data_IF_081352576775
#
_entry.id   IF_081352576775
#
_cell.length_a   1.000
_cell.length_b   1.000
_cell.length_c   1.000
_cell.angle_alpha   90.00
_cell.angle_beta   90.00
_cell.angle_gamma   90.00
#
_symmetry.space_group_name_H-M   'P 1'
#
loop_
_entity.id
_entity.type
_entity.pdbx_description
1 polymer ?
#
# COMPACT_ATOMS: atom_id res chain seq x y z
N UNK A 1 -48.50 38.42 -18.37
CA UNK A 1 -47.99 37.11 -18.32
C UNK A 1 -47.20 36.49 -18.58
N UNK A 2 -46.00 36.11 -17.88
CA UNK A 2 -44.66 35.43 -18.47
C UNK A 2 -45.17 33.66 -18.42
N UNK A 3 -45.30 33.42 -19.50
CA UNK A 3 -45.66 31.89 -19.88
C UNK A 3 -44.47 30.78 -20.27
N UNK A 4 -43.54 31.10 -19.84
CA UNK A 4 -42.43 30.77 -20.98
C UNK A 4 -41.02 31.25 -20.14
N UNK A 5 -39.85 30.22 -20.21
CA UNK A 5 -38.51 31.04 -19.53
C UNK A 5 -37.34 29.92 -20.23
N UNK A 6 -36.18 30.24 -20.71
CA UNK A 6 -34.97 29.94 -21.65
C UNK A 6 -34.53 28.92 -19.79
N UNK A 7 -34.44 27.89 -20.25
CA UNK A 7 -33.46 27.04 -19.95
C UNK A 7 -32.01 27.56 -19.67
N UNK A 8 -31.07 26.99 -19.39
CA UNK A 8 -29.79 27.21 -18.79
C UNK A 8 -28.97 26.17 -20.04
N UNK A 9 -29.69 25.68 -20.84
CA UNK A 9 -28.92 24.78 -21.93
C UNK A 9 -29.90 25.29 -23.55
N UNK A 10 -30.63 26.41 -23.28
CA UNK A 10 -31.29 26.94 -24.38
C UNK A 10 -32.53 26.59 -24.62
N UNK A 11 -33.32 25.81 -24.17
CA UNK A 11 -34.52 25.34 -24.02
C UNK A 11 -35.51 25.97 -24.02
N UNK A 12 -36.86 26.50 -24.38
CA UNK A 12 -37.84 26.84 -23.90
C UNK A 12 -38.70 25.71 -22.66
N UNK A 13 -39.41 26.41 -21.64
CA UNK A 13 -39.75 25.38 -20.34
C UNK A 13 -41.13 26.52 -19.64
N UNK A 14 -42.13 25.90 -19.31
CA UNK A 14 -43.39 26.32 -19.07
C UNK A 14 -42.76 27.25 -17.72
N UNK A 15 -43.43 29.06 -17.62
CA UNK A 15 -42.99 29.56 -16.22
C UNK A 15 -43.67 29.08 -15.06
N UNK A 16 -42.84 28.51 -14.22
CA UNK A 16 -43.27 28.14 -12.78
C UNK A 16 -43.83 28.70 -11.84
N UNK A 17 -44.50 29.71 -11.32
CA UNK A 17 -44.40 30.40 -9.96
C UNK A 17 -44.03 29.55 -9.03
N UNK A 18 -44.73 28.33 -8.31
CA UNK A 18 -44.45 27.86 -7.40
C UNK A 18 -43.06 27.49 -6.54
N UNK A 19 -42.60 26.85 -8.09
CA UNK A 19 -41.15 26.96 -8.41
C UNK A 19 -39.83 27.78 -7.22
N UNK A 20 -40.84 29.32 -8.09
CA UNK A 20 -39.87 30.45 -7.35
C UNK A 20 -40.41 30.48 -6.06
N UNK A 21 -41.51 30.58 -5.51
CA UNK A 21 -41.86 30.11 -4.32
C UNK A 21 -41.08 29.48 -3.18
N UNK A 22 -41.08 28.17 -3.57
CA UNK A 22 -40.61 27.45 -3.06
C UNK A 22 -39.07 27.61 -2.72
N UNK A 23 -38.29 28.35 -3.24
CA UNK A 23 -36.76 28.48 -3.05
C UNK A 23 -36.96 29.52 -2.60
N UNK A 24 -37.62 30.61 -2.76
CA UNK A 24 -38.00 31.98 -1.68
C UNK A 24 -37.98 30.96 -0.11
N UNK A 25 -39.10 30.01 -0.12
CA UNK A 25 -39.37 29.68 1.29
C UNK A 25 -38.46 28.69 1.91
N UNK A 26 -37.47 28.36 1.08
CA UNK A 26 -36.35 27.60 1.57
C UNK A 26 -35.11 28.49 2.09
N UNK A 27 -35.05 29.85 1.21
CA UNK A 27 -33.91 31.00 2.20
C UNK A 27 -34.43 31.37 2.82
N UNK A 28 -35.90 31.83 3.01
CA UNK A 28 -36.11 31.96 4.91
C UNK A 28 -36.37 31.40 5.96
N UNK A 29 -36.77 29.60 5.38
CA UNK A 29 -36.34 28.74 6.53
C UNK A 29 -35.33 28.58 6.86
N UNK A 30 -34.21 28.97 5.89
CA UNK A 30 -32.50 29.00 6.74
C UNK A 30 -32.26 30.30 7.29
N UNK A 31 -32.83 31.17 6.80
CA UNK A 31 -32.47 32.67 7.04
C UNK A 31 -32.85 33.02 9.21
N UNK A 32 -34.25 32.38 9.00
CA UNK A 32 -34.62 32.07 10.28
C UNK A 32 -35.35 33.68 10.85
N UNK A 33 -35.33 34.87 9.79
CA UNK A 33 -36.10 36.21 9.41
C UNK A 33 -37.31 35.50 10.23
N UNK A 34 -37.95 36.70 11.12
CA UNK A 34 -39.16 36.49 11.81
C UNK A 34 -40.10 37.10 10.87
N UNK A 35 -41.25 36.69 9.98
CA UNK A 35 -42.23 37.06 9.63
C UNK A 35 -43.08 37.60 10.96
N UNK A 36 -43.92 38.55 10.81
CA UNK A 36 -45.18 38.99 12.18
C UNK A 36 -45.75 38.01 11.93
N UNK A 37 -46.16 37.25 13.14
CA UNK A 37 -47.10 36.49 13.12
C UNK A 37 -46.80 35.09 11.89
N UNK A 38 -45.39 34.17 12.72
CA UNK A 38 -44.71 32.77 12.47
C UNK A 38 -45.24 31.75 12.88
N UNK A 39 -46.03 31.49 11.93
CA UNK A 39 -46.87 29.99 11.67
C UNK A 39 -46.30 29.40 9.88
N UNK A 40 -46.16 27.91 10.03
CA UNK A 40 -45.51 27.85 8.83
C UNK A 40 -46.03 27.93 7.09
N UNK A 41 -47.52 28.37 7.82
CA UNK A 41 -48.55 28.71 6.72
C UNK A 41 -48.27 30.31 6.44
N UNK A 42 -47.66 30.90 6.99
CA UNK A 42 -47.31 32.65 7.11
C UNK A 42 -46.45 32.74 6.24
N UNK A 43 -45.22 32.02 6.53
CA UNK A 43 -43.98 31.66 5.68
C UNK A 43 -44.12 31.45 3.89
N UNK A 44 -45.00 30.32 4.04
CA UNK A 44 -45.63 29.73 2.77
C UNK A 44 -46.78 30.97 1.89
N UNK A 45 -47.22 31.56 2.53
CA UNK A 45 -48.06 32.71 1.88
C UNK A 45 -47.01 34.12 1.60
N UNK A 46 -46.18 34.19 2.43
CA UNK A 46 -45.25 35.49 2.11
C UNK A 46 -44.42 35.21 1.17
N UNK A 47 -44.00 33.96 0.76
CA UNK A 47 -43.33 33.46 -0.58
C UNK A 47 -43.67 33.68 -1.95
N UNK A 48 -45.19 32.95 -1.52
CA UNK A 48 -46.01 32.49 -3.13
C UNK A 48 -45.95 34.93 -3.66
N UNK A 49 -46.04 35.54 -2.21
CA UNK A 49 -46.54 37.30 -2.24
C UNK A 49 -45.33 37.75 -3.00
N UNK A 50 -43.93 37.22 -2.41
CA UNK A 50 -42.64 37.80 -2.96
C UNK A 50 -42.12 36.71 -4.17
N UNK A 51 -42.51 35.92 -4.79
CA UNK A 51 -43.08 34.86 -5.91
C UNK A 51 -43.81 35.97 -6.71
N UNK A 52 -44.93 36.51 -6.50
CA UNK A 52 -45.49 37.26 -7.47
C UNK A 52 -45.29 38.39 -7.73
N UNK A 53 -44.62 38.96 -6.93
CA UNK A 53 -43.70 40.52 -6.64
C UNK A 53 -42.98 40.14 -8.18
N UNK A 54 -42.15 39.20 -8.24
CA UNK A 54 -40.65 39.03 -9.00
C UNK A 54 -41.54 38.29 -10.39
N UNK A 55 -42.50 37.83 -10.35
CA UNK A 55 -43.14 37.78 -11.55
C UNK A 55 -43.63 39.46 -12.34
N UNK A 56 -44.17 40.01 -11.67
CA UNK A 56 -44.53 41.11 -11.74
C UNK A 56 -43.69 42.38 -12.45
N UNK A 57 -42.33 42.21 -11.69
CA UNK A 57 -41.40 43.07 -12.15
C UNK A 57 -40.90 42.85 -13.45
N UNK A 58 -40.74 41.35 -13.76
CA UNK A 58 -40.45 40.42 -14.79
C UNK A 58 -41.28 40.71 -15.99
N UNK A 59 -42.60 40.83 -15.91
CA UNK A 59 -43.44 41.75 -16.78
C UNK A 59 -43.14 43.03 -17.35
N UNK A 60 -42.48 43.66 -16.20
CA UNK A 60 -42.51 45.12 -16.42
C UNK A 60 -41.18 45.75 -17.18
N UNK A 61 -39.80 44.75 -16.63
CA UNK A 61 -38.64 44.99 -17.54
C UNK A 61 -38.57 44.14 -18.22
N UNK A 62 -38.89 42.56 -18.69
CA UNK A 62 -38.19 41.31 -19.80
C UNK A 62 -39.09 42.25 -21.06
N UNK A 63 -37.31 42.58 -21.62
CA UNK A 63 -37.86 42.77 -23.36
C UNK A 63 -38.17 41.76 -24.12
N UNK A 64 -37.60 40.23 -23.64
CA UNK A 64 -37.28 38.90 -24.14
C UNK A 64 -37.63 37.88 -23.10
N UNK A 65 -38.19 36.76 -23.98
CA UNK A 65 -38.35 35.70 -22.55
C UNK A 65 -37.27 35.65 -21.53
N UNK A 66 -37.36 35.52 -20.51
CA UNK A 66 -36.48 35.47 -19.33
C UNK A 66 -35.46 34.41 -19.33
N UNK A 67 -34.63 34.42 -18.81
CA UNK A 67 -33.62 33.40 -18.62
C UNK A 67 -33.59 32.89 -17.35
N UNK A 68 -33.07 31.71 -16.81
CA UNK A 68 -33.17 31.20 -15.46
C UNK A 68 -32.61 32.06 -14.55
N UNK A 69 -30.98 32.77 -14.83
CA UNK A 69 -30.56 33.49 -14.09
C UNK A 69 -31.07 35.12 -13.66
N UNK A 70 -31.77 35.68 -15.06
CA UNK A 70 -32.40 37.09 -14.82
C UNK A 70 -33.66 36.75 -13.51
N UNK A 71 -34.41 35.97 -13.69
CA UNK A 71 -35.24 35.12 -12.72
C UNK A 71 -34.77 35.08 -11.27
N UNK A 72 -33.61 34.85 -11.52
CA UNK A 72 -33.10 34.49 -9.46
C UNK A 72 -32.58 36.22 -9.63
N UNK A 73 -31.79 36.31 -10.12
CA UNK A 73 -31.02 37.99 -9.84
C UNK A 73 -32.38 38.96 -9.86
N UNK A 74 -33.77 38.98 -10.05
CA UNK A 74 -35.27 39.61 -9.85
C UNK A 74 -35.04 38.89 -8.25
N UNK A 75 -35.06 37.77 -8.45
CA UNK A 75 -35.84 37.19 -6.90
C UNK A 75 -34.58 37.84 -5.61
N UNK A 76 -33.43 37.73 -6.15
CA UNK A 76 -32.52 38.52 -5.19
C UNK A 76 -32.74 40.06 -5.28
N UNK A 77 -33.15 41.19 -5.71
CA UNK A 77 -33.84 42.21 -5.78
C UNK A 77 -34.84 42.30 -5.48
N UNK A 78 -35.87 41.57 -5.25
CA UNK A 78 -37.36 41.60 -4.77
C UNK A 78 -36.69 41.47 -2.98
N UNK A 79 -35.77 40.13 -2.75
CA UNK A 79 -35.50 39.83 -0.99
C UNK A 79 -35.30 41.29 -0.69
N UNK A 80 -34.15 41.38 -1.20
CA UNK A 80 -33.25 43.27 -0.95
C UNK A 80 -34.41 44.39 -0.78
N UNK A 81 -34.90 44.75 -2.00
CA UNK A 81 -36.46 46.01 -1.40
C UNK A 81 -37.39 45.22 -0.56
N UNK A 82 -37.69 44.23 -0.28
CA UNK A 82 -38.84 43.70 0.84
C UNK A 82 -38.31 43.47 2.30
N UNK A 83 -36.94 44.19 2.90
CA UNK A 83 -36.53 44.11 3.83
C UNK A 83 -36.00 42.88 4.18
N UNK A 84 -35.80 41.90 3.18
CA UNK A 84 -35.45 40.46 3.91
C UNK A 84 -33.71 40.49 3.43
N UNK A 85 -32.64 40.86 3.91
CA UNK A 85 -31.07 40.92 3.59
C UNK A 85 -30.41 39.40 3.76
N UNK A 86 -30.64 39.18 5.15
CA UNK A 86 -30.63 37.70 5.69
C UNK A 86 -31.17 36.87 4.53
N UNK A 87 -32.31 36.32 3.92
CA UNK A 87 -32.34 35.62 3.48
C UNK A 87 -32.37 35.84 2.19
N UNK A 88 -32.01 37.12 1.48
CA UNK A 88 -31.37 36.86 -0.08
C UNK A 88 -29.81 36.95 0.17
N UNK A 89 -29.15 36.82 1.18
CA UNK A 89 -27.49 36.46 1.31
C UNK A 89 -27.67 34.69 0.96
N UNK A 90 -28.33 34.47 2.26
CA UNK A 90 -28.96 32.66 1.98
C UNK A 90 -29.10 31.94 0.62
N UNK A 91 -29.94 33.03 0.02
CA UNK A 91 -30.77 32.93 -1.43
C UNK A 91 -29.54 32.76 -2.29
N UNK A 92 -28.83 33.92 -2.09
CA UNK A 92 -27.58 33.96 -2.84
C UNK A 92 -26.38 32.88 -3.08
N UNK A 93 -26.01 32.60 -1.67
CA UNK A 93 -25.20 31.30 -1.19
C UNK A 93 -25.52 29.78 -1.88
N UNK A 94 -26.58 29.78 -1.37
CA UNK A 94 -27.39 28.31 -1.99
C UNK A 94 -27.49 28.37 -3.61
N UNK A 95 -27.71 29.40 -4.42
CA UNK A 95 -27.43 29.58 -5.88
C UNK A 95 -25.98 29.30 -6.34
N UNK A 96 -25.41 30.20 -5.47
CA UNK A 96 -23.84 29.93 -5.71
C UNK A 96 -23.18 28.23 -5.58
N UNK A 97 -23.80 27.53 -4.66
CA UNK A 97 -23.11 26.31 -4.16
C UNK A 97 -23.99 25.61 -5.48
N UNK A 98 -25.56 25.54 -5.84
CA UNK A 98 -26.09 24.71 -6.88
C UNK A 98 -25.64 24.90 -8.08
N UNK A 99 -24.98 26.30 -8.43
CA UNK A 99 -24.16 26.41 -9.91
C UNK A 99 -22.82 25.72 -9.68
N UNK A 100 -22.27 25.92 -8.62
CA UNK A 100 -21.12 24.92 -8.28
C UNK A 100 -20.64 23.57 -8.89
N UNK A 101 -22.13 22.91 -8.13
CA UNK A 101 -22.46 21.87 -8.13
C UNK A 101 -22.59 21.33 -9.50
N UNK A 102 -23.24 22.08 -10.59
CA UNK A 102 -23.44 21.80 -11.81
C UNK A 102 -22.84 21.86 -12.77
N UNK A 103 -21.63 22.85 -12.92
CA UNK A 103 -20.42 23.04 -13.56
C UNK A 103 -19.73 21.71 -13.19
N UNK A 104 -19.46 21.91 -11.73
CA UNK A 104 -18.68 20.50 -11.87
C UNK A 104 -19.02 19.40 -12.27
N UNK A 105 -20.17 18.68 -12.04
CA UNK A 105 -20.87 17.66 -12.92
C UNK A 105 -20.61 17.62 -14.12
N UNK A 106 -21.03 19.24 -14.79
CA UNK A 106 -19.95 19.09 -16.51
C UNK A 106 -18.64 18.84 -16.30
N UNK A 107 -18.05 19.31 -15.60
CA UNK A 107 -16.48 18.91 -16.08
C UNK A 107 -16.43 17.71 -15.88
N UNK A 108 -16.70 17.03 -14.90
CA UNK A 108 -16.34 15.43 -14.59
C UNK A 108 -16.98 15.12 -15.90
N UNK A 109 -18.14 14.71 -16.06
CA UNK A 109 -18.56 14.40 -17.69
C UNK A 109 -17.38 14.49 -18.37
N UNK A 110 -17.04 15.28 -18.74
CA UNK A 110 -16.27 15.89 -19.78
C UNK A 110 -15.07 14.77 -19.04
N UNK A 111 -14.47 15.14 -18.24
CA UNK A 111 -12.81 14.40 -17.80
C UNK A 111 -13.08 12.82 -18.17
N UNK A 112 -14.43 12.10 -17.67
CA UNK A 112 -14.77 11.01 -18.07
C UNK A 112 -14.65 10.79 -19.68
N UNK A 113 -15.05 11.47 -20.29
CA UNK A 113 -15.52 11.24 -22.05
C UNK A 113 -13.89 11.36 -22.41
N UNK A 114 -13.16 12.61 -21.88
CA UNK A 114 -11.43 12.28 -22.54
C UNK A 114 -11.00 11.13 -22.28
N UNK A 115 -11.16 11.03 -21.34
CA UNK A 115 -10.53 9.40 -20.66
C UNK A 115 -11.03 8.29 -21.30
N UNK A 116 -12.08 8.43 -21.84
CA UNK A 116 -12.73 7.06 -22.69
C UNK A 116 -12.19 7.60 -23.60
N UNK A 117 -12.36 8.54 -24.74
CA UNK A 117 -12.67 8.73 -26.11
C UNK A 117 -10.94 9.43 -25.97
N UNK A 118 -10.20 9.55 -25.57
CA UNK A 118 -8.67 10.17 -26.00
C UNK A 118 -7.71 9.57 -25.73
N UNK A 119 -7.07 9.01 -26.81
CA UNK A 119 -5.63 8.53 -27.23
C UNK A 119 -4.25 8.82 -26.40
N UNK A 120 -4.02 7.61 -25.60
CA UNK A 120 -3.33 8.11 -24.08
C UNK A 120 -1.76 8.54 -25.21
N UNK A 121 -1.13 8.36 -25.83
CA UNK A 121 -0.23 9.15 -26.13
C UNK A 121 -0.59 10.61 -26.41
N UNK A 122 -1.69 10.75 -26.53
CA UNK A 122 -2.38 12.61 -26.46
C UNK A 122 -2.73 13.07 -25.01
N UNK A 123 -2.93 12.34 -23.59
CA UNK A 123 -3.56 12.88 -22.64
C UNK A 123 -2.91 12.48 -21.25
N UNK A 124 -2.15 13.61 -20.75
CA UNK A 124 -1.99 13.69 -19.44
C UNK A 124 -2.29 12.97 -18.54
N UNK A 125 -3.44 13.20 -18.34
CA UNK A 125 -4.52 12.62 -17.51
C UNK A 125 -3.89 10.64 -17.50
N UNK A 126 -3.75 10.46 -18.83
CA UNK A 126 -3.96 8.93 -18.67
C UNK A 126 -2.30 8.13 -18.20
N UNK A 127 -1.03 9.92 -18.23
CA UNK A 127 0.06 9.19 -17.66
C UNK A 127 0.51 10.16 -16.30
N UNK A 128 -0.52 10.56 -15.41
CA UNK A 128 0.33 11.00 -14.36
C UNK A 128 0.79 10.01 -12.88
N UNK A 129 0.64 8.96 -13.35
CA UNK A 129 1.35 7.74 -12.80
C UNK A 129 2.01 6.82 -13.73
N UNK A 130 3.09 6.70 -13.94
CA UNK A 130 4.01 5.58 -14.50
C UNK A 130 3.72 4.44 -14.29
N UNK A 131 3.19 3.37 -13.11
CA UNK A 131 3.29 2.67 -12.70
C UNK A 131 1.89 2.15 -13.17
N UNK A 132 0.54 2.80 -14.01
CA UNK A 132 -0.64 2.79 -13.96
C UNK A 132 -0.89 3.20 -15.23
N UNK A 133 -1.48 1.35 -16.23
CA UNK A 133 -1.12 1.70 -17.47
C UNK A 133 -2.82 2.02 -17.70
N UNK A 134 -3.05 3.41 -17.92
CA UNK A 134 -4.46 3.97 -18.38
C UNK A 134 -5.17 3.51 -19.58
N UNK A 135 -4.33 2.91 -20.32
CA UNK A 135 -5.62 1.85 -21.76
C UNK A 135 -5.80 0.65 -21.29
N UNK A 136 -5.61 -0.31 -19.96
CA UNK A 136 -6.02 -1.38 -19.38
C UNK A 136 -7.35 -1.03 -18.87
N UNK A 137 -8.45 -1.96 -19.02
CA UNK A 137 -9.51 -1.73 -18.57
C UNK A 137 -9.82 -1.19 -17.04
N UNK A 138 -9.09 -1.61 -16.25
CA UNK A 138 -8.74 -1.34 -14.92
C UNK A 138 -8.21 -0.09 -14.85
N UNK A 139 -7.17 0.35 -15.63
CA UNK A 139 -6.04 1.69 -15.51
C UNK A 139 -7.73 2.89 -15.38
N UNK A 140 -8.01 2.68 -16.59
CA UNK A 140 -9.53 3.35 -16.87
C UNK A 140 -10.17 3.80 -15.68
N UNK A 141 -11.07 2.73 -14.89
CA UNK A 141 -11.93 2.27 -14.33
C UNK A 141 -11.11 3.00 -13.21
N UNK A 142 -9.87 2.72 -12.49
CA UNK A 142 -9.40 3.31 -11.62
C UNK A 142 -9.35 5.23 -11.75
N UNK A 143 -9.06 5.50 -13.18
CA UNK A 143 -9.14 7.01 -13.09
C UNK A 143 -10.49 7.65 -13.01
N UNK A 144 -11.39 7.00 -13.70
CA UNK A 144 -12.74 7.20 -13.19
C UNK A 144 -13.06 7.39 -11.69
N UNK A 145 -12.67 6.39 -10.72
CA UNK A 145 -12.45 6.55 -9.50
C UNK A 145 -11.51 7.79 -9.12
N UNK A 146 -10.40 7.83 -9.50
CA UNK A 146 -9.77 8.68 -8.89
C UNK A 146 -10.64 10.70 -9.25
N UNK A 147 -10.67 10.80 -10.23
CA UNK A 147 -11.24 12.02 -10.80
C UNK A 147 -12.24 12.32 -10.14
N UNK A 148 -13.27 11.57 -9.62
CA UNK A 148 -14.49 11.29 -9.13
C UNK A 148 -14.08 11.45 -7.65
N UNK A 149 -13.41 11.32 -7.05
CA UNK A 149 -13.00 11.17 -5.81
C UNK A 149 -12.29 12.63 -5.36
N UNK A 150 -10.69 13.34 -6.58
CA UNK A 150 -10.64 14.46 -6.24
C UNK A 150 -11.65 15.60 -6.00
N UNK A 151 -12.18 15.11 -6.56
CA UNK A 151 -13.47 16.35 -6.77
C UNK A 151 -14.37 16.22 -6.00
N UNK A 152 -14.86 14.98 -5.61
CA UNK A 152 -15.46 14.65 -4.45
C UNK A 152 -15.53 15.93 -3.22
N UNK A 153 -13.87 15.65 -3.03
CA UNK A 153 -12.95 15.32 -1.65
C UNK A 153 -13.12 17.25 -1.89
N UNK A 154 -12.75 17.79 -2.97
CA UNK A 154 -12.54 19.32 -2.93
C UNK A 154 -13.96 20.41 -3.22
N UNK A 155 -14.75 19.34 -3.00
CA UNK A 155 -16.14 20.05 -2.83
C UNK A 155 -16.77 19.85 -1.19
N UNK A 156 -16.78 18.66 -0.89
CA UNK A 156 -17.71 18.47 0.24
C UNK A 156 -16.92 18.08 1.00
N UNK A 157 -15.43 17.87 1.68
CA UNK A 157 -14.58 16.92 2.87
C UNK A 157 -13.56 18.30 2.76
N UNK A 158 -12.92 19.17 1.97
CA UNK A 158 -11.82 19.89 2.60
C UNK A 158 -12.63 21.14 2.88
N UNK A 159 -11.78 22.03 3.40
CA UNK A 159 -12.37 23.54 3.63
C UNK A 159 -12.09 24.28 2.40
N UNK A 160 -12.45 24.92 1.94
CA UNK A 160 -12.62 26.04 0.95
C UNK A 160 -11.19 26.37 0.47
N UNK A 161 -10.71 26.79 1.64
CA UNK A 161 -8.90 27.55 1.63
C UNK A 161 -8.05 26.64 1.32
N UNK A 162 -8.05 25.72 1.63
CA UNK A 162 -7.61 24.10 1.57
C UNK A 162 -7.56 23.78 0.36
N UNK A 163 -8.70 23.19 -0.34
CA UNK A 163 -8.94 23.34 -1.47
C UNK A 163 -8.35 24.10 -2.64
N UNK A 164 -8.82 25.65 -2.27
CA UNK A 164 -8.07 26.90 -2.69
C UNK A 164 -6.35 26.51 -3.11
N UNK A 165 -5.86 26.46 -2.32
CA UNK A 165 -4.40 26.27 -1.95
C UNK A 165 -3.69 25.43 -2.68
N UNK A 166 -4.71 24.01 -2.69
CA UNK A 166 -4.53 22.77 -3.12
C UNK A 166 -4.52 23.31 -5.19
N UNK A 167 -5.32 23.63 -5.22
CA UNK A 167 -5.70 24.18 -6.48
C UNK A 167 -4.83 25.43 -7.40
N UNK A 168 -4.08 26.11 -6.81
CA UNK A 168 -3.43 27.22 -6.49
C UNK A 168 -2.05 26.90 -6.64
N UNK A 169 -1.59 25.74 -6.10
CA UNK A 169 -0.48 25.40 -5.92
C UNK A 169 0.38 25.57 -4.78
N UNK A 170 -0.14 26.65 -4.01
CA UNK A 170 0.31 26.83 -3.09
C UNK A 170 0.31 25.69 -1.55
N UNK A 171 0.03 24.85 -2.01
CA UNK A 171 0.10 23.41 -1.23
C UNK A 171 -0.41 22.43 -2.20
N UNK A 172 0.28 20.82 -2.20
CA UNK A 172 -0.22 19.84 -3.10
C UNK A 172 -0.67 18.49 -1.69
N UNK A 173 -1.55 18.31 -2.05
CA UNK A 173 -2.36 17.24 -0.83
C UNK A 173 -1.82 16.27 -1.65
N UNK A 174 -1.44 15.38 -1.29
CA UNK A 174 -0.91 13.77 -1.66
C UNK A 174 -1.92 13.64 -1.82
N UNK A 175 -1.54 12.22 -2.60
CA UNK A 175 -2.87 11.23 -3.60
C UNK A 175 -4.14 11.39 -3.05
N UNK A 176 -4.76 12.75 -2.92
CA UNK A 176 -5.91 13.07 -2.60
C UNK A 176 -7.07 12.78 -3.03
N UNK A 177 -7.01 11.61 -4.13
CA UNK A 177 -7.86 10.75 -4.82
C UNK A 177 -8.15 9.59 -3.84
N UNK A 178 -7.45 9.42 -2.74
CA UNK A 178 -7.29 8.01 -1.81
C UNK A 178 -8.00 8.95 -0.43
N UNK A 179 -7.59 10.73 -0.16
CA UNK A 179 -7.37 10.79 1.31
C UNK A 179 -8.49 11.00 2.09
N UNK A 180 -9.53 10.25 2.00
CA UNK A 180 -10.52 9.91 2.50
C UNK A 180 -11.00 8.42 3.33
N UNK A 181 -10.54 7.56 2.41
CA UNK A 181 -10.42 6.43 2.12
C UNK A 181 -9.39 5.59 3.43
N UNK A 182 -7.66 5.89 3.06
CA UNK A 182 -7.02 4.88 3.46
C UNK A 182 -5.40 5.38 3.79
N UNK A 183 -4.94 4.51 4.61
CA UNK A 183 -3.30 5.40 5.06
C UNK A 183 -2.48 5.40 4.11
N UNK A 184 -1.19 6.07 3.69
CA UNK A 184 -0.39 6.11 3.01
C UNK A 184 0.84 4.82 2.86
N UNK A 185 1.49 4.87 3.77
CA UNK A 185 2.95 3.50 3.65
C UNK A 185 2.58 3.02 4.66
N UNK A 186 2.95 1.48 5.24
CA UNK A 186 2.90 0.69 6.19
C UNK A 186 4.14 -0.16 6.28
N UNK A 187 5.12 -0.04 7.33
CA UNK A 187 5.67 -1.07 7.56
C UNK A 187 5.28 -2.52 8.26
N UNK A 188 5.95 -3.79 7.24
CA UNK A 188 5.28 -5.07 7.71
C UNK A 188 5.79 -5.83 7.89
N UNK A 189 5.76 -6.59 9.17
CA UNK A 189 6.53 -7.23 10.58
C UNK A 189 6.11 -8.63 9.84
N UNK A 190 7.15 -9.48 9.30
CA UNK A 190 6.97 -10.43 8.73
C UNK A 190 6.68 -11.76 9.81
N UNK A 191 7.68 -11.71 10.99
CA UNK A 191 8.16 -12.16 11.98
C UNK A 191 6.36 -12.62 12.84
N UNK A 192 5.82 -10.79 13.07
CA UNK A 192 4.59 -10.96 13.85
C UNK A 192 3.73 -11.74 12.55
N UNK A 193 3.58 -11.04 11.46
CA UNK A 193 2.09 -11.66 10.44
C UNK A 193 2.44 -12.94 10.71
N UNK A 194 3.18 -13.75 10.66
CA UNK A 194 3.36 -15.02 9.78
C UNK A 194 3.09 -16.17 11.31
N UNK A 195 3.09 -15.72 12.56
CA UNK A 195 2.93 -16.42 13.42
C UNK A 195 1.58 -16.80 13.60
N UNK A 196 1.27 -18.03 13.91
CA UNK A 196 -0.10 -18.44 13.26
C UNK A 196 -0.37 -18.14 12.77
N UNK A 197 0.03 -18.02 11.12
CA UNK A 197 -0.63 -17.50 10.00
C UNK A 197 -1.53 -16.49 9.91
N UNK A 198 -2.15 -15.75 8.78
CA UNK A 198 -3.10 -14.89 8.59
C UNK A 198 -3.84 -14.46 7.55
N UNK A 199 -4.87 -13.82 7.52
CA UNK A 199 -6.24 -13.75 6.73
C UNK A 199 -6.12 -12.38 5.77
N UNK A 200 -5.70 -12.50 4.26
CA UNK A 200 -6.56 -12.14 3.03
C UNK A 200 -7.91 -11.61 2.87
N UNK A 201 -8.50 -12.06 3.89
CA UNK A 201 -10.12 -11.53 3.40
C UNK A 201 -10.96 -13.02 2.95
N UNK A 202 -10.43 -13.31 2.41
CA UNK A 202 -11.16 -14.62 1.51
C UNK A 202 -10.68 -16.01 2.49
N UNK A 203 -9.75 -15.95 3.17
CA UNK A 203 -9.17 -17.59 3.91
C UNK A 203 -7.79 -17.61 4.73
N UNK A 204 -7.77 -18.39 5.68
CA UNK A 204 -6.87 -18.35 6.91
C UNK A 204 -5.79 -18.84 6.43
N UNK A 205 -4.24 -18.14 5.74
CA UNK A 205 -3.26 -18.86 5.77
C UNK A 205 -2.58 -19.58 6.48
N UNK A 206 -1.63 -20.68 6.58
CA UNK A 206 -1.24 -21.12 7.58
C UNK A 206 0.55 -20.64 7.75
N UNK A 207 0.86 -20.86 8.79
CA UNK A 207 2.14 -20.00 9.36
C UNK A 207 3.35 -20.87 8.21
N UNK A 208 4.21 -20.23 7.03
CA UNK A 208 4.83 -20.90 6.49
C UNK A 208 5.93 -21.53 7.12
N UNK A 209 6.51 -22.79 6.54
CA UNK A 209 7.76 -23.92 7.08
C UNK A 209 8.48 -24.11 6.08
N UNK A 210 8.94 -23.19 5.42
CA UNK A 210 10.18 -23.41 4.24
C UNK A 210 10.07 -22.08 3.54
N UNK A 211 11.21 -21.86 2.78
CA UNK A 211 12.17 -20.42 2.47
C UNK A 211 10.95 -19.40 1.31
N UNK A 212 10.63 -20.70 -0.01
CA UNK A 212 9.75 -20.71 -0.63
C UNK A 212 8.23 -20.29 -0.18
N UNK A 213 7.24 -21.42 0.70
CA UNK A 213 6.72 -20.20 1.34
C UNK A 213 6.44 -19.02 2.13
N UNK A 214 7.95 -18.59 2.88
CA UNK A 214 7.78 -17.50 3.22
C UNK A 214 8.03 -16.14 2.25
N UNK A 215 8.81 -16.55 1.17
CA UNK A 215 9.23 -15.62 0.10
C UNK A 215 7.21 -15.38 -0.68
N UNK A 216 7.06 -16.55 -1.13
CA UNK A 216 5.70 -16.44 -1.28
C UNK A 216 4.83 -15.79 -0.58
N UNK A 217 4.64 -15.94 0.24
CA UNK A 217 3.70 -14.99 1.57
C UNK A 217 3.79 -13.83 1.47
N UNK A 218 5.55 -13.61 1.66
CA UNK A 218 5.67 -12.08 1.54
C UNK A 218 5.32 -11.32 0.08
N UNK A 219 5.31 -11.90 -0.74
CA UNK A 219 5.06 -11.25 -1.97
C UNK A 219 2.75 -10.73 -1.60
N UNK A 220 2.57 -12.16 -1.09
CA UNK A 220 0.94 -12.07 -1.39
C UNK A 220 0.56 -10.89 0.09
N UNK A 221 1.43 -10.58 1.45
CA UNK A 221 1.12 -9.67 2.15
C UNK A 221 1.32 -8.17 1.37
N UNK A 222 2.44 -7.89 0.97
CA UNK A 222 2.26 -6.87 0.00
C UNK A 222 1.67 -6.45 -0.64
N UNK A 223 0.87 -7.52 -1.58
CA UNK A 223 -0.12 -7.40 -2.77
C UNK A 223 -1.06 -7.08 -1.97
N UNK A 224 -1.63 -7.69 -0.84
CA UNK A 224 -2.75 -7.50 -0.01
C UNK A 224 -2.71 -6.09 0.64
N UNK A 225 -1.90 -5.56 1.09
CA UNK A 225 -1.81 -4.42 1.54
C UNK A 225 -1.62 -3.32 0.15
N UNK A 226 -1.28 -3.28 -0.23
CA UNK A 226 -1.00 -2.51 -1.52
C UNK A 226 -2.55 -2.26 -2.36
N UNK A 227 -3.53 -2.88 -2.10
CA UNK A 227 -4.84 -3.19 -2.76
C UNK A 227 -5.78 -2.39 -1.56
N UNK A 228 -5.46 -2.13 -0.21
CA UNK A 228 -5.70 -1.20 1.04
C UNK A 228 -5.21 0.05 1.24
N UNK A 229 -4.52 -0.03 0.44
CA UNK A 229 -3.31 1.40 0.76
C UNK A 229 -2.80 1.83 -0.57
N UNK A 230 -2.84 3.53 -0.12
CA UNK A 230 -2.60 4.26 -1.87
C UNK A 230 -0.74 4.24 -1.51
N UNK A 231 -0.04 4.29 -0.92
CA UNK A 231 1.48 4.57 -0.74
C UNK A 231 1.97 3.13 -1.05
N UNK A 232 3.59 3.24 -0.64
CA UNK A 232 4.73 2.38 -0.29
C UNK A 232 4.49 1.31 0.30
N UNK A 233 4.78 -0.27 0.20
CA UNK A 233 4.46 -1.09 0.75
C UNK A 233 5.92 -1.20 1.26
N UNK A 234 6.49 -1.69 2.74
CA UNK A 234 7.76 -2.12 3.34
C UNK A 234 7.88 -3.47 4.18
N UNK A 235 8.54 -4.33 3.96
CA UNK A 235 9.27 -5.49 4.53
C UNK A 235 10.41 -4.85 5.43
N UNK A 236 9.96 -4.72 7.20
CA UNK A 236 11.10 -4.17 7.92
C UNK A 236 12.32 -4.93 8.27
N UNK A 237 11.60 -6.38 8.41
CA UNK A 237 13.01 -7.71 9.04
C UNK A 237 12.65 -8.23 8.22
N UNK A 238 13.41 -8.25 6.40
CA UNK A 238 13.07 -9.24 5.79
C UNK A 238 14.24 -10.17 5.76
N UNK A 239 15.49 -9.45 6.49
CA UNK A 239 16.44 -10.98 6.22
C UNK A 239 16.34 -11.64 7.13
N UNK A 240 15.70 -11.45 8.89
CA UNK A 240 15.42 -11.98 10.18
C UNK A 240 13.94 -12.41 9.54
N UNK A 241 13.29 -12.66 8.76
CA UNK A 241 11.55 -12.73 8.46
C UNK A 241 12.27 -14.69 7.52
N UNK A 242 13.48 -14.38 6.23
CA UNK A 242 14.06 -15.10 5.35
C UNK A 242 15.01 -16.32 5.95
N UNK A 243 15.64 -15.76 7.08
CA UNK A 243 16.29 -16.58 8.30
C UNK A 243 15.58 -17.65 8.88
N UNK A 244 14.31 -17.65 9.13
CA UNK A 244 13.20 -18.51 9.83
C UNK A 244 12.82 -19.00 8.28
N UNK A 245 12.74 -19.11 7.23
CA UNK A 245 12.35 -19.78 6.03
C UNK A 245 13.68 -20.64 5.74
N UNK A 246 14.84 -20.01 5.70
CA UNK A 246 16.00 -20.60 5.38
C UNK A 246 16.37 -22.36 6.57
N UNK A 247 16.36 -21.82 7.67
CA UNK A 247 16.42 -22.84 8.83
C UNK A 247 15.46 -24.01 8.36
N UNK A 248 13.68 -23.82 8.50
CA UNK A 248 12.93 -24.46 7.83
C UNK A 248 13.49 -25.63 6.84
N UNK A 249 13.28 -24.89 6.04
CA UNK A 249 14.17 -25.45 4.76
C UNK A 249 15.15 -26.66 4.98
N UNK A 250 16.39 -26.06 5.66
CA UNK A 250 17.70 -26.63 6.71
C UNK A 250 17.45 -27.93 6.72
N UNK A 251 16.37 -27.50 8.32
CA UNK A 251 16.24 -28.88 9.10
C UNK A 251 15.40 -30.15 7.49
N UNK A 252 14.47 -29.91 7.01
CA UNK A 252 13.47 -30.43 6.27
C UNK A 252 14.32 -31.04 5.05
N UNK A 253 15.27 -30.53 4.91
CA UNK A 253 16.33 -30.95 4.15
C UNK A 253 17.58 -32.18 4.86
N UNK A 254 17.99 -31.72 5.75
CA UNK A 254 18.66 -32.07 6.80
C UNK A 254 18.24 -33.53 6.83
N UNK A 255 17.03 -33.67 7.08
CA UNK A 255 15.95 -35.07 8.00
C UNK A 255 16.09 -35.87 6.33
N UNK A 256 15.73 -35.25 5.38
CA UNK A 256 15.52 -36.40 4.16
C UNK A 256 16.87 -36.58 3.78
N UNK A 257 18.13 -35.94 3.83
CA UNK A 257 19.10 -36.58 3.46
C UNK A 257 19.43 -37.70 3.80
N UNK A 258 19.50 -37.23 5.44
CA UNK A 258 19.75 -38.74 6.44
C UNK A 258 19.17 -39.62 6.37
N UNK A 259 17.68 -39.60 5.63
CA UNK A 259 17.19 -40.37 5.58
C UNK A 259 17.72 -41.53 4.60
N UNK A 260 17.78 -40.77 3.43
CA UNK A 260 18.04 -41.32 1.85
C UNK A 260 19.76 -42.19 2.52
N UNK A 261 20.24 -41.11 3.05
CA UNK A 261 21.82 -41.86 3.62
C UNK A 261 21.77 -42.95 4.58
N UNK A 262 21.03 -43.15 5.44
CA UNK A 262 20.92 -44.27 6.52
C UNK A 262 20.32 -45.38 5.70
N UNK A 263 19.46 -45.14 4.34
CA UNK A 263 19.45 -46.16 3.85
C UNK A 263 20.08 -47.03 3.04
N UNK A 264 20.79 -45.84 2.36
CA UNK A 264 22.13 -46.63 1.09
C UNK A 264 23.33 -46.66 1.97
N UNK A 265 23.50 -46.41 3.09
CA UNK A 265 25.11 -46.41 3.40
C UNK A 265 25.10 -47.49 4.90
N UNK A 266 23.80 -47.19 5.32
CA UNK A 266 23.53 -48.17 6.98
C UNK A 266 22.70 -49.21 6.66
N UNK A 267 21.81 -49.08 5.47
CA UNK A 267 20.76 -50.00 5.35
C UNK A 267 19.42 -50.54 6.55
N UNK A 268 19.49 -49.41 6.94
CA UNK A 268 18.81 -48.76 8.06
C UNK A 268 16.73 -49.52 7.50
N UNK A 269 16.02 -50.29 8.61
CA UNK A 269 14.76 -50.13 7.63
C UNK A 269 14.31 -49.04 8.14
N UNK A 270 12.81 -48.87 7.42
CA UNK A 270 12.22 -47.53 7.90
C UNK A 270 12.83 -46.25 7.75
N UNK A 271 13.70 -45.60 6.75
CA UNK A 271 14.64 -44.75 7.19
C UNK A 271 14.45 -43.59 7.53
N UNK A 272 13.06 -42.77 7.46
CA UNK A 272 11.83 -41.87 7.24
C UNK A 272 12.14 -41.70 8.67
N UNK A 273 11.59 -43.01 9.56
CA UNK A 273 10.98 -42.92 10.92
C UNK A 273 12.65 -42.64 11.82
N UNK A 274 13.43 -44.00 10.76
CA UNK A 274 14.76 -43.44 11.94
C UNK A 274 15.37 -42.38 11.82
N UNK A 275 15.42 -41.51 10.74
CA UNK A 275 16.23 -40.35 11.01
C UNK A 275 15.22 -39.30 11.79
N UNK A 276 13.71 -39.58 12.33
CA UNK A 276 12.97 -38.77 12.45
C UNK A 276 13.39 -39.08 14.21
N UNK A 277 13.47 -40.43 14.64
CA UNK A 277 13.42 -40.89 15.72
C UNK A 277 15.04 -40.40 16.50
N UNK A 278 15.85 -40.24 15.34
CA UNK A 278 17.32 -40.18 15.79
C UNK A 278 17.59 -38.25 16.05
N UNK A 279 16.62 -37.76 15.18
CA UNK A 279 16.81 -36.41 15.50
C UNK A 279 16.38 -35.80 16.52
N UNK A 280 15.27 -36.21 16.91
CA UNK A 280 13.86 -36.55 18.11
C UNK A 280 15.03 -36.88 19.28
N UNK A 281 15.58 -38.29 19.25
CA UNK A 281 16.42 -38.44 20.15
C UNK A 281 17.25 -37.34 21.18
N UNK A 282 18.39 -36.48 19.79
CA UNK A 282 19.32 -35.78 20.12
C UNK A 282 18.77 -34.24 20.85
N UNK A 283 17.30 -33.75 20.14
CA UNK A 283 16.74 -33.07 20.28
C UNK A 283 16.18 -32.64 21.73
N UNK A 284 15.82 -34.14 22.22
CA UNK A 284 15.26 -34.04 23.60
C UNK A 284 16.27 -34.08 24.86
N UNK A 285 17.63 -34.66 24.30
CA UNK A 285 18.77 -34.82 25.13
C UNK A 285 19.24 -33.74 25.37
N UNK A 286 19.81 -32.69 24.33
CA UNK A 286 20.85 -31.86 24.24
C UNK A 286 20.04 -30.37 24.10
N UNK A 287 18.61 -30.29 23.45
CA UNK A 287 18.19 -29.41 22.98
C UNK A 287 18.72 -28.42 21.54
N UNK A 288 19.65 -29.58 20.62
CA UNK A 288 19.61 -29.20 19.72
C UNK A 288 19.23 -29.63 18.74
N UNK A 289 19.43 -28.92 17.19
CA UNK A 289 18.71 -28.95 15.88
C UNK A 289 19.37 -29.08 14.75
N UNK A 290 19.52 -29.50 14.05
CA UNK A 290 20.67 -28.95 12.41
C UNK A 290 20.37 -27.47 12.26
N UNK A 291 21.39 -27.35 12.04
CA UNK A 291 21.65 -25.80 11.73
C UNK A 291 22.68 -25.74 10.50
N UNK A 292 22.36 -24.69 9.72
CA UNK A 292 23.92 -24.65 8.89
C UNK A 292 24.94 -24.16 8.85
N UNK A 293 25.21 -23.49 10.24
CA UNK A 293 26.52 -23.14 11.44
C UNK A 293 26.33 -24.62 12.60
N UNK A 294 27.29 -25.77 12.40
CA UNK A 294 26.11 -26.99 13.49
C UNK A 294 26.72 -26.07 15.08
N UNK A 295 25.86 -26.21 15.80
CA UNK A 295 26.74 -26.26 16.82
C UNK A 295 27.73 -27.61 17.64
N UNK A 296 28.79 -27.21 18.15
CA UNK A 296 29.72 -28.39 18.26
C UNK A 296 29.57 -29.64 19.02
N UNK A 297 27.96 -29.45 19.25
CA UNK A 297 27.61 -30.42 20.40
C UNK A 297 27.44 -31.02 19.37
N UNK A 298 26.52 -31.14 18.69
CA UNK A 298 25.36 -31.44 17.61
C UNK A 298 25.64 -32.74 17.37
N UNK A 299 26.86 -32.79 16.44
CA UNK A 299 27.58 -34.04 15.55
C UNK A 299 27.81 -35.00 16.34
N UNK A 300 28.53 -34.98 17.33
CA UNK A 300 28.92 -35.80 18.92
C UNK A 300 27.63 -36.39 18.84
N UNK A 301 26.52 -35.53 19.65
CA UNK A 301 25.36 -36.73 19.69
C UNK A 301 24.77 -37.61 18.38
N UNK A 302 24.77 -36.61 17.62
CA UNK A 302 24.26 -37.51 16.53
C UNK A 302 24.77 -38.11 16.16
N UNK A 303 25.96 -38.68 16.65
CA UNK A 303 27.28 -39.59 15.83
C UNK A 303 26.73 -41.00 17.18
N UNK A 304 26.67 -40.51 18.20
CA UNK A 304 26.37 -41.37 19.63
C UNK A 304 25.24 -41.95 19.37
N UNK A 305 24.04 -41.83 18.77
CA UNK A 305 22.93 -41.60 18.54
C UNK A 305 23.28 -43.23 17.12
N UNK A 306 23.19 -42.46 16.00
CA UNK A 306 23.94 -43.70 15.19
C UNK A 306 24.56 -44.65 15.26
N UNK A 307 25.43 -44.77 16.31
CA UNK A 307 26.39 -45.55 16.93
C UNK A 307 25.94 -46.95 17.30
N UNK A 308 24.66 -46.22 18.60
CA UNK A 308 23.24 -46.36 19.15
C UNK A 308 22.87 -47.92 18.42
N UNK A 309 22.41 -47.12 17.00
CA UNK A 309 21.49 -48.01 16.39
C UNK A 309 22.22 -48.78 15.69
N UNK A 310 23.48 -48.99 15.58
CA UNK A 310 24.36 -50.50 15.13
C UNK A 310 25.39 -49.76 13.99
N UNK A 311 25.52 -48.30 13.30
CA UNK A 311 25.74 -47.88 12.31
C UNK A 311 27.45 -47.31 13.14
N UNK A 312 28.40 -48.35 12.27
CA UNK A 312 29.82 -48.26 12.44
C UNK A 312 30.02 -46.78 12.26
N UNK A 313 31.02 -46.33 13.57
CA UNK A 313 31.35 -44.79 13.57
C UNK A 313 32.14 -43.91 12.55
N UNK A 314 32.69 -44.68 11.69
CA UNK A 314 33.45 -44.15 10.38
C UNK A 314 31.67 -43.82 9.33
N UNK A 315 31.16 -44.76 8.80
CA UNK A 315 30.02 -44.88 8.60
C UNK A 315 28.85 -43.49 8.69
N UNK A 316 28.64 -43.58 10.15
CA UNK A 316 28.56 -42.46 11.26
C UNK A 316 29.22 -41.10 10.76
N UNK A 317 30.29 -40.87 10.41
CA UNK A 317 30.92 -39.59 10.45
C UNK A 317 30.91 -38.95 9.25
N UNK A 318 30.80 -39.82 8.06
CA UNK A 318 30.36 -39.81 6.15
C UNK A 318 28.81 -39.84 6.34
N UNK A 319 27.93 -40.48 7.01
CA UNK A 319 26.47 -40.03 6.98
C UNK A 319 26.32 -38.27 7.46
N UNK A 320 26.86 -38.07 8.61
CA UNK A 320 26.30 -37.01 9.32
C UNK A 320 27.14 -35.95 8.53
N UNK A 321 28.45 -35.70 7.74
CA UNK A 321 29.19 -35.15 7.04
C UNK A 321 28.79 -34.62 5.28
N UNK A 322 27.82 -36.08 4.94
CA UNK A 322 27.08 -36.00 3.85
C UNK A 322 25.58 -35.10 4.01
N UNK A 323 24.78 -35.66 5.05
CA UNK A 323 23.70 -35.01 5.33
C UNK A 323 23.85 -33.53 5.16
N UNK A 324 24.84 -33.19 6.13
CA UNK A 324 24.71 -31.56 6.00
C UNK A 324 25.13 -30.66 5.19
N UNK A 325 26.43 -31.40 3.81
CA UNK A 325 26.69 -30.86 2.66
C UNK A 325 25.61 -30.81 1.94
N UNK A 326 24.95 -32.20 1.84
CA UNK A 326 23.98 -32.16 0.43
C UNK A 326 22.54 -31.66 0.79
N UNK A 327 22.29 -31.08 2.11
CA UNK A 327 21.04 -30.47 2.72
C UNK A 327 21.67 -28.56 2.57
N UNK A 328 22.73 -28.39 2.44
CA UNK A 328 23.05 -27.11 3.01
C UNK A 328 22.92 -26.47 1.23
N UNK A 329 23.35 -27.66 0.34
CA UNK A 329 23.61 -27.37 -1.16
C UNK A 329 21.95 -26.95 -1.35
N UNK A 330 21.04 -28.24 -1.12
CA UNK A 330 20.09 -27.77 -1.22
C UNK A 330 19.13 -26.69 -1.26
N UNK A 331 19.11 -26.40 0.61
CA UNK A 331 18.91 -25.28 1.22
C UNK A 331 19.21 -24.30 0.16
N UNK A 332 20.47 -23.97 -0.05
CA UNK A 332 20.58 -22.60 -0.82
C UNK A 332 20.39 -22.34 -2.25
N UNK A 333 20.24 -23.50 -3.38
CA UNK A 333 19.57 -23.80 -4.04
C UNK A 333 18.15 -22.97 -3.77
N UNK A 334 17.10 -23.82 -3.33
CA UNK A 334 15.88 -23.59 -2.64
C UNK A 334 15.96 -21.94 -2.62
N UNK A 335 16.94 -21.60 -1.62
CA UNK A 335 16.65 -19.96 -1.15
C UNK A 335 17.05 -19.01 -2.59
N UNK A 336 18.10 -19.41 -3.41
CA UNK A 336 18.11 -18.83 -4.89
C UNK A 336 16.42 -18.35 -5.28
N UNK A 337 15.97 -19.81 -5.42
CA UNK A 337 15.22 -20.06 -6.64
C UNK A 337 13.63 -19.00 -5.55
N UNK A 338 13.67 -19.23 -4.71
CA UNK A 338 12.49 -18.63 -3.68
C UNK A 338 12.80 -16.70 -3.62
N UNK A 339 14.47 -16.17 -4.20
CA UNK A 339 14.68 -14.98 -4.57
C UNK A 339 14.10 -14.59 -5.64
N UNK A 340 14.51 -15.46 -6.23
CA UNK A 340 14.03 -15.58 -7.86
C UNK A 340 12.72 -15.51 -8.18
N UNK A 341 12.02 -16.19 -7.76
CA UNK A 341 10.39 -16.07 -7.38
C UNK A 341 9.95 -14.75 -6.47
N UNK A 342 10.52 -14.18 -5.93
CA UNK A 342 10.12 -12.98 -4.64
C UNK A 342 9.97 -11.81 -6.15
N UNK A 343 11.39 -11.90 -6.82
CA UNK A 343 11.88 -10.33 -7.22
C UNK A 343 10.80 -10.84 -8.88
N UNK A 344 10.45 -11.80 -9.31
CA UNK A 344 9.84 -12.01 -10.55
C UNK A 344 8.16 -11.83 -9.67
N UNK A 345 7.86 -11.93 -9.13
CA UNK A 345 6.50 -11.59 -8.33
C UNK A 345 6.41 -10.61 -8.07
N UNK A 346 7.39 -9.59 -7.69
CA UNK A 346 7.09 -7.93 -7.02
C UNK A 346 7.31 -7.34 -8.43
N UNK A 347 7.71 -7.96 -9.27
CA UNK A 347 7.47 -7.12 -10.98
C UNK A 347 6.38 -7.56 -11.99
N UNK A 348 5.77 -8.26 -11.45
CA UNK A 348 4.57 -9.26 -12.29
C UNK A 348 3.05 -8.84 -12.02
N UNK A 349 3.21 -9.34 -10.67
CA UNK A 349 2.14 -9.21 -9.69
C UNK A 349 1.31 -7.85 -10.29
N UNK A 350 -0.05 -7.87 -9.92
CA UNK A 350 -0.94 -6.49 -10.03
C UNK A 350 -1.35 -6.67 -8.76
N UNK A 351 -1.72 -5.44 -8.13
CA UNK A 351 -2.66 -4.75 -7.53
C UNK A 351 -3.61 -3.62 -7.85
N UNK A 352 -4.59 -3.31 -6.85
CA UNK A 352 -5.35 -2.41 -7.45
C UNK A 352 -6.46 -2.64 -8.64
N UNK A 353 -6.69 -4.12 -8.24
CA UNK A 353 -7.49 -4.91 -8.97
C UNK A 353 -7.05 -4.55 -10.62
N UNK A 354 -5.85 -4.87 -10.73
CA UNK A 354 -5.05 -5.51 -11.83
C UNK A 354 -4.57 -3.88 -12.32
N UNK A 355 -4.41 -3.05 -11.74
CA UNK A 355 -4.10 -1.78 -12.66
C UNK A 355 -2.63 -1.40 -12.27
N UNK A 356 -1.69 -1.71 -11.31
CA UNK A 356 -0.79 -1.42 -10.81
C UNK A 356 0.53 -2.60 -10.61
N UNK A 357 1.89 -3.00 -10.84
CA UNK A 357 2.93 -3.41 -9.28
C UNK A 357 2.89 -2.78 -8.44
N UNK A 358 2.50 -3.28 -7.52
CA UNK A 358 3.04 -2.98 -5.93
C UNK A 358 4.09 -2.46 -6.18
N UNK A 359 3.74 -1.43 -5.14
CA UNK A 359 5.39 -0.42 -4.71
C UNK A 359 5.71 -0.97 -3.69
N UNK A 360 6.70 -1.48 -3.71
CA UNK A 360 7.44 -2.54 -2.50
C UNK A 360 8.73 -2.22 -1.72
N UNK A 361 9.50 -2.12 -1.22
CA UNK A 361 10.11 -2.01 -0.15
C UNK A 361 10.80 -3.14 0.70
N UNK A 362 12.29 -3.30 0.71
CA UNK A 362 12.66 -4.56 1.90
C UNK A 362 13.88 -3.86 2.55
N UNK A 363 13.85 -3.97 3.65
CA UNK A 363 15.14 -3.69 4.39
C UNK A 363 15.58 -4.83 4.78
N UNK A 364 16.93 -4.90 4.84
CA UNK A 364 18.03 -6.33 5.71
C UNK A 364 19.57 -5.24 5.76
N UNK A 365 20.17 -7.07 6.33
CA UNK A 365 21.64 -6.20 6.22
C UNK A 365 21.60 -6.29 7.98
N UNK A 366 21.56 -6.62 8.80
CA UNK A 366 21.53 -6.87 10.29
C UNK A 366 21.79 -7.98 10.99
N UNK A 367 21.15 -8.91 10.60
CA UNK A 367 21.11 -10.15 11.37
C UNK A 367 22.49 -10.53 10.11
N UNK A 368 23.31 -11.18 11.12
CA UNK A 368 24.36 -11.98 11.51
C UNK A 368 24.38 -13.67 11.15
N UNK A 369 23.09 -13.95 11.43
CA UNK A 369 22.64 -15.54 11.49
C UNK A 369 23.56 -15.85 10.26
N UNK A 370 24.16 -17.23 9.98
CA UNK A 370 24.04 -18.07 8.71
C UNK A 370 23.09 -18.06 7.78
N UNK A 371 21.89 -18.31 7.98
CA UNK A 371 20.41 -18.22 7.48
C UNK A 371 20.37 -17.31 7.20
N UNK A 372 20.25 -16.16 7.91
CA UNK A 372 20.14 -14.51 6.76
C UNK A 372 21.25 -14.40 6.02
N UNK A 373 22.15 -14.98 6.16
CA UNK A 373 23.00 -14.55 5.40
C UNK A 373 23.28 -15.06 3.97
N UNK A 374 22.36 -16.35 4.07
CA UNK A 374 21.92 -17.09 2.78
C UNK A 374 20.95 -16.55 2.40
N UNK A 375 19.99 -15.64 3.01
CA UNK A 375 19.29 -15.17 2.33
C UNK A 375 19.52 -13.94 1.54
N UNK A 376 20.49 -13.11 2.22
CA UNK A 376 20.65 -11.85 1.60
C UNK A 376 22.03 -11.96 0.89
N UNK A 377 22.68 -13.04 0.74
CA UNK A 377 23.72 -13.08 -0.31
C UNK A 377 23.04 -13.85 -1.96
N UNK A 378 22.36 -14.49 -1.86
CA UNK A 378 21.18 -15.29 -2.65
C UNK A 378 20.23 -14.17 -3.45
N UNK A 379 19.12 -13.29 -2.54
CA UNK A 379 18.74 -11.98 -3.21
C UNK A 379 19.59 -11.01 -3.76
N UNK A 380 20.51 -10.78 -3.70
CA UNK A 380 21.75 -9.88 -4.05
C UNK A 380 21.94 -10.52 -5.41
N UNK A 381 22.42 -11.58 -5.43
CA UNK A 381 23.21 -12.60 -6.91
C UNK A 381 21.89 -12.87 -7.38
N UNK A 382 20.53 -12.96 -6.85
CA UNK A 382 19.58 -12.80 -7.75
C UNK A 382 19.12 -11.60 -8.80
N UNK A 383 19.01 -10.55 -7.86
CA UNK A 383 19.09 -9.14 -8.58
C UNK A 383 20.17 -8.61 -9.33
N UNK A 384 21.40 -8.88 -8.78
CA UNK A 384 22.64 -9.01 -9.92
C UNK A 384 22.21 -9.71 -11.54
N UNK A 385 21.80 -11.08 -10.89
CA UNK A 385 21.33 -11.78 -12.53
C UNK A 385 20.23 -10.53 -13.21
N UNK A 386 19.31 -9.85 -12.57
CA UNK A 386 18.31 -9.54 -13.38
C UNK A 386 16.92 -10.03 -13.45
N UNK A 387 16.11 -9.63 -14.15
CA UNK A 387 14.88 -10.34 -14.79
C UNK A 387 15.10 -11.23 -15.90
N UNK A 388 14.48 -11.62 -16.48
CA UNK A 388 14.19 -12.68 -17.72
C UNK A 388 15.06 -12.15 -18.69
N UNK A 389 15.35 -11.54 -18.91
CA UNK A 389 16.37 -10.80 -20.09
C UNK A 389 17.78 -10.12 -19.60
N UNK A 390 17.60 -10.28 -18.23
CA UNK A 390 19.15 -9.34 -17.68
C UNK A 390 18.49 -8.12 -17.22
N UNK A 391 17.23 -7.33 -17.20
CA UNK A 391 16.77 -6.30 -17.00
C UNK A 391 17.08 -6.42 -15.71
N UNK A 392 16.50 -4.91 -15.21
CA UNK A 392 16.81 -4.33 -14.09
C UNK A 392 15.76 -4.12 -13.24
N UNK A 393 15.83 -5.10 -12.17
CA UNK A 393 14.50 -4.93 -11.70
C UNK A 393 13.86 -3.89 -10.93
N UNK A 394 12.48 -3.30 -11.18
CA UNK A 394 12.18 -1.67 -10.20
C UNK A 394 11.65 -1.98 -9.07
N UNK A 395 10.56 -3.10 -8.87
CA UNK A 395 10.97 -3.63 -7.73
C UNK A 395 11.34 -4.96 -7.02
N UNK A 396 11.11 -5.27 -5.60
CA UNK A 396 11.29 -4.32 -4.69
C UNK A 396 12.45 -3.29 -4.73
N UNK A 397 11.96 -1.94 -4.17
CA UNK A 397 13.41 -1.25 -3.86
C UNK A 397 14.19 -1.67 -2.62
N UNK A 398 15.34 -2.13 -2.66
CA UNK A 398 16.16 -2.95 -1.45
C UNK A 398 17.24 -1.72 -0.77
N UNK A 399 16.73 -2.13 0.25
CA UNK A 399 17.77 -1.52 1.46
C UNK A 399 18.43 -2.07 2.01
N UNK A 400 19.92 -2.31 1.95
CA UNK A 400 20.97 -2.04 2.61
C UNK A 400 21.17 -1.40 4.08
N UNK A 401 21.00 -1.82 5.24
CA UNK A 401 21.43 -1.11 6.47
C UNK A 401 22.78 -1.43 6.80
N UNK A 402 23.60 -0.56 7.01
CA UNK A 402 25.17 -0.14 7.25
C UNK A 402 24.94 -0.33 8.70
N UNK A 403 26.12 -0.98 9.36
CA UNK A 403 26.52 -0.34 10.77
C UNK A 403 28.45 -1.06 11.09
N UNK A 404 28.77 -0.30 11.51
CA UNK A 404 30.03 -0.74 12.05
C UNK A 404 29.68 -1.53 13.06
N UNK A 405 30.73 -2.73 13.20
CA UNK A 405 30.34 -4.20 14.02
C UNK A 405 29.39 -5.10 13.39
N UNK A 406 28.86 -5.06 12.04
CA UNK A 406 28.43 -5.98 11.17
C UNK A 406 28.65 -6.30 10.06
N UNK A 407 28.95 -5.24 9.05
CA UNK A 407 29.26 -5.04 7.73
C UNK A 407 29.87 -4.10 7.29
N UNK A 408 30.48 -3.11 8.47
CA UNK A 408 30.85 -1.93 7.17
C UNK A 408 32.46 -1.99 7.16
N UNK A 409 33.13 -2.71 8.18
CA UNK A 409 34.87 -3.19 8.42
C UNK A 409 35.36 -4.18 7.87
N UNK A 410 36.08 -4.23 7.03
CA UNK A 410 37.18 -5.72 7.22
C UNK A 410 37.09 -6.72 8.41
N UNK A 411 36.47 -8.17 8.11
CA UNK A 411 36.84 -8.99 9.61
C UNK A 411 35.33 -8.90 10.16
N UNK A 412 34.42 -7.93 10.01
CA UNK A 412 32.98 -8.16 10.50
C UNK A 412 32.39 -8.94 9.81
N UNK A 413 31.62 -9.71 10.67
CA UNK A 413 30.49 -10.57 9.99
C UNK A 413 29.77 -10.91 8.52
N UNK A 414 28.89 -9.35 8.29
CA UNK A 414 28.50 -9.15 7.14
C UNK A 414 29.68 -8.45 6.21
N UNK A 415 30.85 -8.38 6.06
CA UNK A 415 31.66 -7.31 5.61
C UNK A 415 31.38 -7.64 4.25
N UNK A 416 31.65 -9.10 3.80
CA UNK A 416 31.15 -9.86 2.53
C UNK A 416 30.34 -9.52 1.88
N UNK A 417 28.83 -9.71 2.60
CA UNK A 417 27.74 -9.18 2.07
C UNK A 417 28.12 -7.68 1.31
N UNK A 418 27.95 -6.63 2.48
CA UNK A 418 28.24 -5.32 2.16
C UNK A 418 28.90 -5.50 0.57
N UNK A 419 30.26 -5.82 0.68
CA UNK A 419 30.87 -5.45 -0.73
C UNK A 419 30.25 -6.38 -1.75
N UNK A 420 29.31 -7.13 -1.37
CA UNK A 420 28.50 -8.26 -2.87
C UNK A 420 27.36 -6.65 -2.90
N UNK A 421 27.09 -6.45 -2.32
CA UNK A 421 25.73 -4.94 -2.11
C UNK A 421 26.29 -3.76 -3.09
N UNK A 422 27.63 -3.91 -2.74
CA UNK A 422 28.13 -2.80 -3.27
C UNK A 422 28.43 -2.77 -4.89
N UNK A 423 28.82 -4.65 -5.37
CA UNK A 423 28.67 -4.71 -6.50
C UNK A 423 27.30 -4.76 -7.08
N UNK A 424 26.26 -5.12 -6.88
CA UNK A 424 24.98 -5.72 -6.60
C UNK A 424 24.88 -4.27 -7.51
N UNK A 425 24.62 -3.32 -6.54
CA UNK A 425 24.27 -1.76 -6.72
C UNK A 425 25.00 -0.98 -7.90
N UNK A 426 26.38 -1.03 -8.20
CA UNK A 426 27.09 -0.70 -9.43
C UNK A 426 26.49 -1.58 -10.83
N UNK A 427 25.61 -2.69 -10.71
CA UNK A 427 25.38 -3.06 -11.85
C UNK A 427 23.55 -2.80 -12.16
N UNK A 428 22.52 -2.89 -11.07
CA UNK A 428 21.52 -2.65 -10.84
C UNK A 428 20.86 -1.90 -9.77
N UNK A 429 21.40 -0.56 -9.83
CA UNK A 429 21.36 0.43 -8.73
C UNK A 429 20.61 0.15 -7.51
N UNK A 430 20.59 -0.78 -7.25
CA UNK A 430 19.90 -1.81 -5.74
C UNK A 430 20.75 -2.89 -5.47
N UNK A 431 21.22 -2.67 -3.81
CA UNK A 431 20.21 -2.14 -2.94
C UNK A 431 21.33 -0.74 -3.06
N UNK A 432 19.78 0.31 -2.23
CA UNK A 432 20.02 1.69 -1.65
C UNK A 432 20.95 1.00 -0.09
N UNK A 433 21.85 2.31 0.44
CA UNK A 433 22.22 2.46 1.62
C UNK A 433 21.66 3.37 2.62
N UNK A 434 21.82 2.73 3.73
CA UNK A 434 21.26 3.34 5.24
C UNK A 434 21.82 2.80 6.41
N UNK A 435 22.66 4.21 6.81
CA UNK A 435 23.31 4.16 8.16
C UNK A 435 22.91 4.24 8.69
N UNK A 436 22.62 2.59 9.82
CA UNK A 436 22.17 2.83 11.22
C UNK A 436 22.68 3.30 12.60
N UNK A 437 24.15 3.73 11.63
CA UNK A 437 25.23 4.08 13.09
C UNK A 437 25.00 6.00 12.96
N UNK A 438 24.91 6.21 11.99
CA UNK A 438 24.67 7.81 11.28
C UNK A 438 24.00 8.27 12.82
N UNK A 439 24.51 9.79 13.51
CA UNK A 439 24.33 10.36 14.67
C UNK A 439 22.96 10.85 15.06
N UNK A 440 22.07 10.98 13.98
CA UNK A 440 20.72 11.14 14.15
C UNK A 440 19.65 9.92 14.45
N UNK A 441 20.45 9.04 13.94
CA UNK A 441 19.81 7.09 14.24
C UNK A 441 19.87 6.77 15.51
N UNK A 442 20.98 7.24 15.80
CA UNK A 442 20.75 6.26 17.35
C UNK A 442 20.57 6.67 18.69
N UNK A 443 19.62 8.35 18.23
CA UNK A 443 19.05 8.52 19.43
C UNK A 443 17.63 7.70 19.84
N UNK A 444 17.35 6.97 18.92
CA UNK A 444 15.92 6.44 18.57
C UNK A 444 16.69 4.53 18.78
N UNK A 445 18.04 4.05 18.31
CA UNK A 445 18.00 2.82 18.00
C UNK A 445 18.74 1.87 19.45
N UNK A 446 18.24 1.10 19.76
CA UNK A 446 18.38 0.27 21.02
C UNK A 446 18.76 -0.92 20.26
N UNK A 447 20.46 -1.33 20.54
CA UNK A 447 21.22 -2.54 19.72
C UNK A 447 20.15 -3.83 19.97
N UNK A 448 19.54 -4.09 21.34
CA UNK A 448 18.89 -5.42 22.24
C UNK A 448 17.54 -5.63 21.38
N UNK A 449 16.92 -4.14 20.48
CA UNK A 449 15.83 -4.21 20.08
C UNK A 449 15.72 -4.08 18.39
N UNK A 450 15.56 -5.47 17.95
CA UNK A 450 15.80 -4.97 16.13
C UNK A 450 14.63 -4.41 15.61
N UNK A 451 13.35 -4.39 16.31
CA UNK A 451 12.40 -3.34 15.62
C UNK A 451 13.16 -2.14 15.61
N UNK A 452 13.74 -1.41 16.42
CA UNK A 452 14.61 0.07 16.34
C UNK A 452 15.13 0.10 15.07
N UNK A 453 16.03 -0.45 14.76
CA UNK A 453 16.70 -0.59 13.51
C UNK A 453 15.81 0.41 12.40
N UNK A 454 16.23 1.40 12.15
CA UNK A 454 16.21 1.98 10.83
C UNK A 454 15.37 1.09 9.64
N UNK A 455 14.31 1.37 9.04
CA UNK A 455 13.64 0.73 7.81
C UNK A 455 13.20 1.64 6.97
N UNK A 456 13.26 2.06 5.55
CA UNK A 456 12.07 2.68 5.21
C UNK A 456 11.40 2.62 4.42
N UNK A 457 9.96 3.10 4.43
CA UNK A 457 8.67 2.88 3.72
C UNK A 457 8.82 3.17 2.20
N UNK A 458 8.39 2.43 0.78
CA UNK A 458 8.46 2.99 -0.23
C UNK A 458 9.66 3.83 -0.90
N UNK A 459 10.15 4.94 -1.18
CA UNK A 459 11.58 5.76 -1.54
C UNK A 459 12.13 5.99 -0.19
N UNK A 460 11.64 6.97 0.48
CA UNK A 460 12.23 6.97 1.98
C UNK A 460 11.48 7.52 3.00
N UNK A 461 10.12 7.28 3.07
CA UNK A 461 9.45 7.47 4.70
C UNK A 461 10.43 6.69 5.62
N UNK A 462 10.41 7.29 7.02
CA UNK A 462 10.78 6.39 7.77
C UNK A 462 10.02 7.24 9.36
N UNK A 463 9.70 5.83 9.78
CA UNK A 463 9.48 5.96 11.17
C UNK A 463 10.51 6.10 12.22
N UNK A 464 10.44 7.46 12.86
CA UNK A 464 11.62 7.82 13.78
C UNK A 464 10.90 7.45 15.32
N UNK A 465 10.09 7.62 15.96
CA UNK A 465 9.43 7.07 16.90
C UNK A 465 8.22 7.08 17.22
N UNK A 466 7.49 6.20 17.94
CA UNK A 466 6.42 6.73 18.19
C UNK A 466 6.29 7.19 19.51
N UNK A 467 5.46 8.74 19.06
CA UNK A 467 4.86 9.55 20.17
C UNK A 467 3.30 9.78 20.71
N UNK A 468 2.90 8.43 20.02
CA UNK A 468 1.25 8.24 20.48
C UNK A 468 1.55 7.23 21.75
N UNK A 469 2.06 6.06 21.45
CA UNK A 469 2.31 5.09 22.64
C UNK A 469 3.33 4.81 22.55
N UNK A 470 3.94 5.61 23.80
CA UNK A 470 5.74 5.48 24.24
C UNK A 470 5.80 4.55 25.13
N UNK A 471 5.34 3.17 25.43
CA UNK A 471 5.47 1.72 26.01
C UNK A 471 6.02 0.89 24.82
#
# INVERSE_FOLDING_TARGET
MITKVIKRDGRQAAYNMEKIANAIYRALEASGESIAHDNGQSRSLHAMDLAAKVAEYLELTAERIPNIEEIQDMVERVLMENDQPETAKRYILYRAERTRVREMNTRLMQTYHDITNSDSKQSDIKRENANIDGDTAMGTMLKYGSEGAKMYYQMFMLKPDHALAHQQGDIHIHDLDFYSLTMTCCQIDLLSLFKGGFSTGHGHLREPRDIRSVAALACIAVQSNQNDMHGGQSIVNFDYAMAKGVAHTYLKSYRSRLAGLLEALAELPEPVKAAESLLKNVRVATGLAPALEPNPDFVPAMKNELTLAGVEPKTADRILAMAARLAWEETDKATYQAMEALIHNLNSMHSRAGAQTPFSSINYGMDTSPEARMAIRNLLLTTEAGLGNGETPIFPIQIFRVRKGVNFNPGEPNYDLFQLAIRCSAKRMFPNFAFQDAPFNLRSYDPARPETEIAYMGCRTRVVANVYDPE
#
